data_IF_255247126790
#
_entry.id   IF_255247126790
#
_cell.length_a   1.000
_cell.length_b   1.000
_cell.length_c   1.000
_cell.angle_alpha   90.00
_cell.angle_beta   90.00
_cell.angle_gamma   90.00
#
_symmetry.space_group_name_H-M   'P 1'
#
loop_
_entity.id
_entity.type
_entity.pdbx_description
1 polymer ?
#
# COMPACT_ATOMS: atom_id res chain seq x y z
N UNK A 1 -40.13 -5.14 -25.62
CA UNK A 1 -39.84 -6.18 -24.95
C UNK A 1 -39.06 -5.41 -23.80
N UNK A 2 -39.29 -5.13 -22.91
CA UNK A 2 -38.46 -4.16 -21.71
C UNK A 2 -37.71 -5.21 -20.90
N UNK A 3 -36.21 -4.80 -21.27
CA UNK A 3 -35.29 -5.62 -20.44
C UNK A 3 -35.24 -4.94 -18.97
N UNK A 4 -35.55 -5.69 -17.80
CA UNK A 4 -35.07 -5.58 -16.25
C UNK A 4 -33.46 -5.54 -16.35
N UNK A 5 -33.13 -4.27 -16.56
CA UNK A 5 -31.77 -4.52 -15.42
C UNK A 5 -31.73 -4.58 -14.17
N UNK A 6 -31.25 -6.05 -14.00
CA UNK A 6 -30.54 -6.36 -12.48
C UNK A 6 -29.77 -5.38 -11.81
N UNK A 7 -30.33 -4.50 -11.09
CA UNK A 7 -29.41 -3.69 -9.89
C UNK A 7 -28.85 -5.17 -8.94
N UNK A 8 -27.78 -5.48 -8.78
CA UNK A 8 -27.07 -5.86 -7.89
C UNK A 8 -26.99 -5.55 -6.29
N UNK A 9 -27.14 -5.52 -5.13
CA UNK A 9 -27.49 -5.02 -4.43
C UNK A 9 -26.39 -4.84 -3.62
N UNK A 10 -25.54 -3.30 -3.37
CA UNK A 10 -24.37 -2.84 -2.40
C UNK A 10 -24.55 -4.08 -1.01
N UNK A 11 -23.55 -4.30 -0.91
CA UNK A 11 -23.10 -4.98 0.39
C UNK A 11 -21.68 -4.61 0.88
N UNK A 12 -21.43 -3.93 2.35
CA UNK A 12 -20.54 -3.71 2.57
C UNK A 12 -19.92 -5.05 3.65
N UNK A 13 -18.34 -5.07 3.46
CA UNK A 13 -18.03 -5.97 4.54
C UNK A 13 -16.35 -5.34 4.91
N UNK A 14 -16.09 -6.08 5.89
CA UNK A 14 -14.93 -5.25 6.92
C UNK A 14 -13.68 -6.49 6.35
N UNK A 15 -12.55 -6.07 6.47
CA UNK A 15 -11.19 -7.05 6.15
C UNK A 15 -11.17 -7.13 7.75
N UNK A 16 -10.54 -8.62 8.35
CA UNK A 16 -10.69 -8.64 9.44
C UNK A 16 -9.63 -9.40 9.41
N UNK A 17 -8.22 -9.51 8.66
CA UNK A 17 -7.04 -9.65 8.55
C UNK A 17 -6.41 -8.63 9.53
N UNK A 18 -5.42 -9.34 10.54
CA UNK A 18 -4.27 -8.15 11.49
C UNK A 18 -3.15 -8.05 9.98
N UNK A 19 -2.78 -6.86 10.06
CA UNK A 19 -1.95 -6.60 9.33
C UNK A 19 -0.86 -5.75 9.87
N UNK A 20 0.62 -5.90 10.12
CA UNK A 20 1.62 -5.63 10.54
C UNK A 20 2.01 -4.31 9.67
N UNK A 21 2.44 -2.98 10.01
CA UNK A 21 2.63 -2.02 9.36
C UNK A 21 3.99 -1.18 9.94
N UNK A 22 4.83 -0.56 8.97
CA UNK A 22 5.94 0.10 9.72
C UNK A 22 5.58 1.76 8.83
N UNK A 23 5.98 3.01 9.14
CA UNK A 23 6.14 3.80 8.34
C UNK A 23 7.41 3.87 7.54
N UNK A 24 7.40 4.87 6.20
CA UNK A 24 8.57 4.62 5.60
C UNK A 24 8.79 6.16 6.07
N UNK A 25 10.25 6.09 6.30
CA UNK A 25 10.86 7.80 6.74
C UNK A 25 12.09 7.79 7.16
N UNK A 26 12.66 7.76 5.50
CA UNK A 26 14.14 7.66 5.19
C UNK A 26 14.65 9.40 5.36
N UNK A 27 14.14 10.29 6.06
CA UNK A 27 14.63 11.02 6.43
C UNK A 27 15.93 10.96 8.03
N UNK A 28 14.83 10.07 8.72
CA UNK A 28 15.63 9.83 9.71
C UNK A 28 16.26 8.11 9.77
N UNK A 29 16.62 7.67 8.42
CA UNK A 29 17.07 6.25 8.29
C UNK A 29 16.03 5.12 8.29
N UNK A 30 14.69 5.02 8.60
CA UNK A 30 14.00 3.92 8.98
C UNK A 30 13.30 3.88 7.83
N UNK A 31 13.96 2.28 7.37
CA UNK A 31 13.38 2.02 6.25
C UNK A 31 12.64 0.59 6.28
N UNK A 32 11.56 0.14 6.14
CA UNK A 32 10.61 -0.44 6.24
C UNK A 32 11.49 -1.97 5.33
N UNK A 33 11.30 -3.14 5.24
CA UNK A 33 11.86 -4.01 4.56
C UNK A 33 11.27 -4.20 3.29
N UNK A 34 12.23 -4.35 2.73
CA UNK A 34 11.48 -4.44 1.12
C UNK A 34 11.20 -3.35 -0.17
N UNK A 35 11.70 -2.28 0.87
CA UNK A 35 11.88 -1.10 0.16
C UNK A 35 12.82 -0.72 -0.25
N UNK A 36 13.27 -0.34 -1.38
CA UNK A 36 14.43 -0.16 -1.84
C UNK A 36 14.61 1.17 -2.89
N UNK A 37 16.12 2.24 -3.25
CA UNK A 37 16.31 2.85 -4.03
C UNK A 37 15.80 2.59 -5.25
N UNK A 38 15.27 2.79 -6.36
CA UNK A 38 14.85 2.82 -7.74
C UNK A 38 16.37 3.07 -8.41
N UNK A 39 17.08 3.94 -7.98
CA UNK A 39 18.24 4.12 -8.63
C UNK A 39 18.12 4.97 -9.94
N UNK A 40 19.36 5.66 -10.60
CA UNK A 40 19.24 6.38 -11.63
C UNK A 40 19.55 5.18 -12.87
N UNK A 41 18.63 5.65 -13.95
CA UNK A 41 18.65 4.32 -15.07
C UNK A 41 17.55 3.50 -15.08
N UNK A 42 16.56 3.54 -13.93
CA UNK A 42 15.26 2.86 -14.15
C UNK A 42 14.34 3.18 -15.32
N UNK A 43 13.36 2.61 -16.10
CA UNK A 43 12.70 3.15 -17.06
C UNK A 43 11.54 3.69 -16.18
N UNK A 44 11.51 3.04 -15.43
CA UNK A 44 10.12 3.29 -14.31
C UNK A 44 10.33 4.32 -13.20
N UNK A 45 11.28 4.41 -13.30
CA UNK A 45 11.81 5.89 -12.07
C UNK A 45 10.64 7.19 -12.12
N UNK A 46 10.13 7.12 -11.11
CA UNK A 46 9.66 8.50 -11.26
C UNK A 46 10.69 9.57 -10.88
N UNK A 47 10.17 11.06 -11.17
CA UNK A 47 11.15 11.63 -11.00
C UNK A 47 11.04 12.32 -9.15
N UNK A 48 9.84 12.44 -9.16
CA UNK A 48 9.28 12.96 -7.46
C UNK A 48 8.84 11.71 -7.12
N UNK A 49 9.57 10.46 -6.90
CA UNK A 49 9.74 9.59 -5.71
C UNK A 49 11.12 8.34 -6.46
N UNK A 50 11.45 8.75 -5.30
CA UNK A 50 13.20 7.61 -5.82
C UNK A 50 12.69 6.44 -4.95
N UNK A 51 12.20 6.10 -4.52
CA UNK A 51 11.71 4.71 -3.51
C UNK A 51 10.40 3.81 -4.22
N UNK A 52 10.71 2.38 -3.69
CA UNK A 52 9.72 1.20 -4.78
C UNK A 52 10.23 0.23 -3.81
N UNK A 53 8.62 -0.36 -3.39
CA UNK A 53 8.22 -1.34 -2.99
C UNK A 53 7.92 -2.48 -4.49
N UNK A 54 8.55 -4.03 -4.26
CA UNK A 54 8.13 -4.71 -5.28
C UNK A 54 6.44 -5.00 -4.53
N UNK A 55 5.13 -5.61 -5.08
CA UNK A 55 4.33 -6.39 -4.18
C UNK A 55 4.44 -7.51 -5.49
N UNK A 56 2.65 -8.06 -4.83
CA UNK A 56 2.51 -8.89 -6.33
C UNK A 56 1.77 -8.42 -6.92
N UNK A 57 1.34 -7.12 -6.59
CA UNK A 57 0.53 -6.38 -8.00
C UNK A 57 1.92 -5.88 -8.81
N UNK A 58 3.08 -6.01 -8.51
CA UNK A 58 3.81 -5.49 -9.27
C UNK A 58 3.99 -4.23 -8.56
N UNK A 59 5.27 -3.44 -8.92
CA UNK A 59 6.52 -2.41 -8.01
C UNK A 59 5.26 -0.91 -8.23
N UNK A 60 5.20 -0.66 -6.64
CA UNK A 60 4.68 0.53 -6.51
C UNK A 60 6.02 1.83 -5.91
N UNK A 61 5.50 2.85 -5.65
CA UNK A 61 6.32 4.02 -5.71
C UNK A 61 5.89 4.09 -4.30
N UNK A 62 6.60 4.69 -3.40
CA UNK A 62 6.94 4.77 -1.94
C UNK A 62 7.21 5.95 -1.86
N UNK A 63 6.42 7.04 -1.08
CA UNK A 63 6.74 8.02 -0.33
C UNK A 63 7.37 8.35 0.87
N UNK A 64 7.88 9.64 1.33
CA UNK A 64 8.66 9.84 2.89
C UNK A 64 6.79 9.60 3.77
N UNK A 65 6.53 8.86 4.31
CA UNK A 65 5.43 8.63 5.40
C UNK A 65 4.48 7.86 5.46
N UNK A 66 4.61 7.70 3.96
CA UNK A 66 3.62 6.39 3.71
C UNK A 66 4.08 4.88 4.88
N UNK A 67 2.74 4.26 4.70
CA UNK A 67 2.89 3.45 5.25
C UNK A 67 3.27 1.83 4.06
N UNK A 68 4.19 0.72 4.94
CA UNK A 68 4.62 -0.66 4.15
C UNK A 68 3.25 -1.77 5.39
N UNK A 69 2.75 -1.84 4.47
CA UNK A 69 2.07 -2.99 5.42
C UNK A 69 2.72 -4.92 5.13
N UNK A 70 2.31 -5.13 5.65
CA UNK A 70 2.72 -6.60 5.70
C UNK A 70 1.46 -7.54 5.98
N UNK A 71 0.70 -8.28 5.13
CA UNK A 71 -0.36 -9.56 5.66
C UNK A 71 0.36 -10.65 5.97
N UNK A 72 -1.27 -11.48 6.55
CA UNK A 72 -0.74 -12.75 7.03
C UNK A 72 0.18 -13.96 6.12
N UNK A 73 0.09 -13.97 4.88
CA UNK A 73 0.99 -14.17 4.32
C UNK A 73 2.43 -13.74 3.94
N UNK A 74 2.49 -12.80 4.60
CA UNK A 74 3.59 -11.88 4.04
C UNK A 74 3.66 -11.17 2.95
N UNK A 75 2.49 -11.10 1.82
CA UNK A 75 2.83 -9.96 1.14
C UNK A 75 3.04 -8.62 1.58
N UNK A 76 3.38 -7.50 0.75
CA UNK A 76 3.29 -6.14 1.25
C UNK A 76 2.83 -5.31 0.54
N UNK A 77 2.43 -4.22 0.74
CA UNK A 77 1.98 -2.76 0.23
C UNK A 77 2.07 -1.93 0.85
N UNK A 78 2.20 -0.66 -0.48
CA UNK A 78 2.22 0.23 0.50
C UNK A 78 0.78 1.18 0.70
N UNK A 79 0.82 2.07 1.45
CA UNK A 79 -0.26 2.64 2.18
C UNK A 79 -0.42 4.24 2.35
N UNK A 80 -0.59 5.19 1.46
CA UNK A 80 -0.71 6.61 2.07
C UNK A 80 -1.00 6.93 3.53
N UNK A 81 -0.20 7.86 4.21
CA UNK A 81 -0.27 8.21 5.12
C UNK A 81 -1.79 8.24 5.45
N UNK A 82 -2.32 9.44 5.18
CA UNK A 82 -3.80 9.93 5.28
C UNK A 82 -4.57 9.00 4.86
N UNK A 83 -4.41 7.71 4.24
CA UNK A 83 -5.38 6.36 3.58
C UNK A 83 -5.25 6.01 4.89
N UNK A 84 -4.13 5.68 5.39
CA UNK A 84 -3.40 4.45 6.56
C UNK A 84 -4.41 4.87 7.83
N UNK A 85 -4.02 6.21 8.34
CA UNK A 85 -4.46 6.86 9.51
C UNK A 85 -6.06 6.81 9.30
N UNK A 86 -7.04 6.63 8.22
CA UNK A 86 -8.57 6.60 8.04
C UNK A 86 -8.84 5.20 8.18
N UNK A 87 -8.39 4.68 7.97
CA UNK A 87 -8.76 3.10 7.66
C UNK A 87 -8.51 1.98 8.45
N UNK A 88 -7.25 2.20 9.11
CA UNK A 88 -6.84 0.78 9.66
C UNK A 88 -6.77 1.62 11.54
N UNK A 89 -7.10 0.70 12.45
CA UNK A 89 -6.99 0.88 13.73
C UNK A 89 -5.94 0.14 14.19
N UNK A 90 -5.51 0.24 15.38
CA UNK A 90 -4.85 -0.64 16.42
C UNK A 90 -5.11 -1.96 16.60
N UNK A 91 -4.90 -3.13 16.85
CA UNK A 91 -5.30 -4.12 17.16
C UNK A 91 -4.89 -3.77 18.35
N UNK A 92 -6.09 -4.66 19.67
CA UNK A 92 -6.53 -4.59 20.62
C UNK A 92 -4.82 -6.00 21.45
#
# INVERSE_FOLDING_TARGET
MLERKRSVALKAYRKTALVMAEQFLPAIGQIPKGVFSSGNGDPRKRYDCEWVLNTMEGRHFVRGGDYICTGPAGEQWNVAAEIFEATYEPAP
#
